data_IF_052214495167
#
_entry.id   IF_052214495167
#
_cell.length_a   1.000
_cell.length_b   1.000
_cell.length_c   1.000
_cell.angle_alpha   90.00
_cell.angle_beta   90.00
_cell.angle_gamma   90.00
#
_symmetry.space_group_name_H-M   'P 1'
#
loop_
_entity.id
_entity.type
_entity.pdbx_description
1 polymer ?
#
# COMPACT_ATOMS: atom_id res chain seq x y z
N UNK A 1 9.17 -3.58 -17.17
CA UNK A 1 9.52 -2.24 -16.24
C UNK A 1 8.97 -0.77 -16.73
N UNK A 2 8.19 0.04 -15.91
CA UNK A 2 7.54 1.12 -16.48
C UNK A 2 8.07 2.08 -16.25
N UNK A 3 8.38 3.24 -16.96
CA UNK A 3 9.26 4.06 -17.41
C UNK A 3 8.67 5.59 -15.96
N UNK A 4 9.66 6.36 -15.80
CA UNK A 4 9.17 7.42 -14.41
C UNK A 4 7.61 8.25 -15.34
N UNK A 5 7.26 8.37 -16.41
CA UNK A 5 6.29 9.31 -16.98
C UNK A 5 5.11 8.49 -16.18
N UNK A 6 5.55 7.20 -16.98
CA UNK A 6 4.20 6.27 -17.05
C UNK A 6 3.71 5.81 -15.46
N UNK A 7 5.01 6.12 -14.65
CA UNK A 7 4.68 5.91 -12.83
C UNK A 7 4.03 6.76 -12.67
N UNK A 8 4.40 8.62 -12.97
CA UNK A 8 3.63 9.53 -12.70
C UNK A 8 2.54 9.70 -13.21
N UNK A 9 2.34 9.08 -14.05
CA UNK A 9 0.70 8.72 -15.02
C UNK A 9 -0.13 7.99 -13.96
N UNK A 10 0.08 7.01 -13.67
CA UNK A 10 -0.49 5.73 -13.12
C UNK A 10 -0.52 6.42 -12.17
N UNK A 11 0.35 6.98 -11.00
CA UNK A 11 -0.13 7.10 -9.69
C UNK A 11 -1.02 8.40 -9.27
N UNK A 12 -1.29 9.42 -10.72
CA UNK A 12 -2.39 10.43 -11.17
C UNK A 12 -3.73 9.78 -11.08
N UNK A 13 -4.01 8.50 -11.50
CA UNK A 13 -5.34 7.14 -11.98
C UNK A 13 -6.11 7.45 -10.92
N UNK A 14 -7.31 7.64 -10.72
CA UNK A 14 -7.89 7.58 -9.77
C UNK A 14 -8.75 6.40 -9.58
N UNK A 15 -8.71 5.19 -10.76
CA UNK A 15 -9.51 4.42 -10.80
C UNK A 15 -8.13 3.05 -10.16
N UNK A 16 -7.03 3.76 -10.34
CA UNK A 16 -5.52 2.90 -9.79
C UNK A 16 -5.50 2.92 -8.45
N UNK A 17 -5.61 4.23 -7.97
CA UNK A 17 -5.22 4.76 -6.84
C UNK A 17 -6.87 4.17 -6.00
N UNK A 18 -8.34 3.80 -6.13
CA UNK A 18 -9.34 3.16 -5.60
C UNK A 18 -8.90 1.72 -5.32
N UNK A 19 -7.75 0.97 -6.36
CA UNK A 19 -7.22 -0.10 -6.37
C UNK A 19 -6.61 -0.61 -5.54
N UNK A 20 -5.58 0.36 -5.41
CA UNK A 20 -4.77 0.42 -3.94
C UNK A 20 -5.11 0.61 -2.74
N UNK A 21 -6.07 1.52 -2.62
CA UNK A 21 -6.85 1.87 -1.37
C UNK A 21 -8.00 0.83 -0.72
N UNK A 22 -8.62 0.17 -1.56
CA UNK A 22 -9.35 -1.17 -1.85
C UNK A 22 -8.05 -2.12 -1.16
N UNK A 23 -7.41 -2.19 -1.57
CA UNK A 23 -6.59 -3.53 -1.63
C UNK A 23 -5.29 -3.05 -0.09
N UNK A 24 -5.36 -1.86 0.21
CA UNK A 24 -4.58 -1.45 1.83
C UNK A 24 -5.22 -1.80 2.77
N UNK A 25 -7.09 -1.58 2.53
CA UNK A 25 -8.43 -1.60 3.69
C UNK A 25 -8.33 -3.34 3.58
N UNK A 26 -8.21 -4.04 2.86
CA UNK A 26 -8.18 -5.78 3.03
C UNK A 26 -7.13 -6.19 3.94
N UNK A 27 -5.83 -5.66 3.31
CA UNK A 27 -4.38 -6.19 4.28
C UNK A 27 -4.33 -5.45 5.06
N UNK A 28 -5.08 -4.75 5.68
CA UNK A 28 -5.21 -4.08 7.41
C UNK A 28 -6.17 -4.83 7.57
N UNK A 29 -7.10 -5.45 7.31
CA UNK A 29 -8.51 -5.44 7.78
C UNK A 29 -7.92 -7.60 8.23
N UNK A 30 -7.11 -8.04 7.19
CA UNK A 30 -6.44 -9.12 7.59
C UNK A 30 -5.63 -9.41 8.56
N UNK A 31 -4.76 -8.46 8.74
CA UNK A 31 -3.65 -8.50 10.00
C UNK A 31 -5.06 -8.00 10.97
N UNK A 32 -5.65 -7.26 11.30
CA UNK A 32 -6.58 -6.78 12.58
C UNK A 32 -7.04 -8.61 12.81
N UNK A 33 -7.95 -8.83 12.36
CA UNK A 33 -8.20 -10.31 11.94
C UNK A 33 -7.20 -11.48 12.70
N UNK A 34 -6.24 -11.61 12.15
CA UNK A 34 -5.13 -12.61 12.62
C UNK A 34 -4.09 -12.13 13.86
N UNK A 35 -4.01 -12.86 15.06
CA UNK A 35 -3.99 -12.50 15.66
C UNK A 35 -2.23 -12.78 16.09
N UNK A 36 -2.00 -13.67 15.35
CA UNK A 36 -0.37 -14.16 15.30
C UNK A 36 0.56 -12.82 14.48
N UNK A 37 -0.29 -12.27 14.21
CA UNK A 37 0.90 -10.78 13.22
C UNK A 37 1.35 -9.94 14.55
N UNK A 38 2.59 -9.37 14.18
CA UNK A 38 3.06 -8.76 15.22
C UNK A 38 2.49 -7.59 15.64
N UNK A 39 3.02 -6.95 17.01
CA UNK A 39 2.17 -6.10 17.60
C UNK A 39 2.22 -4.61 16.71
N UNK A 40 3.52 -4.18 16.26
CA UNK A 40 3.96 -3.61 15.41
C UNK A 40 2.86 -3.26 14.02
N UNK A 41 2.43 -4.74 13.27
CA UNK A 41 1.75 -4.57 11.86
C UNK A 41 0.12 -4.17 12.59
N UNK A 42 -0.09 -5.45 13.57
CA UNK A 42 -1.24 -4.73 14.24
C UNK A 42 -1.50 -2.88 13.96
N UNK A 43 -0.43 -2.50 15.60
CA UNK A 43 -0.90 -1.34 15.46
C UNK A 43 -1.09 -0.06 14.46
N UNK A 44 -0.06 0.02 13.10
CA UNK A 44 -0.31 0.27 11.93
C UNK A 44 -1.44 0.10 11.17
N UNK A 45 -2.41 -1.21 11.53
CA UNK A 45 -3.39 -1.55 10.53
C UNK A 45 -4.41 -0.76 11.37
N UNK A 46 -4.14 -0.69 12.60
CA UNK A 46 -5.23 0.65 13.09
C UNK A 46 -4.97 1.87 12.92
N UNK A 47 -4.02 2.39 12.53
CA UNK A 47 -3.75 4.25 12.31
C UNK A 47 -3.40 4.03 10.65
N UNK A 48 -3.77 2.89 9.63
CA UNK A 48 -4.07 3.41 8.51
C UNK A 48 -5.44 2.84 8.31
N UNK A 49 -6.56 2.38 8.82
CA UNK A 49 -7.64 2.21 9.11
C UNK A 49 -8.59 3.50 9.50
N UNK A 50 -8.09 4.28 10.05
CA UNK A 50 -8.23 5.44 10.36
C UNK A 50 -7.77 6.60 9.83
N UNK A 51 -6.82 6.63 9.07
CA UNK A 51 -6.16 7.71 8.33
C UNK A 51 -6.28 7.42 6.79
N UNK A 52 -6.44 6.20 6.08
CA UNK A 52 -6.79 5.86 4.85
C UNK A 52 -7.16 6.84 4.10
N UNK A 53 -6.97 8.11 3.57
CA UNK A 53 -6.66 9.04 2.52
C UNK A 53 -5.96 10.45 2.09
N UNK A 54 -6.22 11.18 1.39
CA UNK A 54 -5.29 12.47 1.06
C UNK A 54 -3.66 11.80 0.93
N UNK A 55 -3.03 12.89 1.99
CA UNK A 55 -1.38 12.23 1.25
C UNK A 55 -0.72 11.14 1.54
N UNK A 56 -1.71 10.53 3.17
CA UNK A 56 -1.43 8.76 3.05
C UNK A 56 -1.18 7.96 1.71
N UNK A 57 -2.45 8.29 1.16
CA UNK A 57 -2.77 6.82 0.19
C UNK A 57 -1.94 7.57 -1.37
N UNK A 58 -1.46 8.76 -1.01
CA UNK A 58 -0.46 9.48 -2.10
C UNK A 58 0.53 8.68 -2.43
N UNK A 59 1.07 9.18 -0.76
CA UNK A 59 2.66 8.33 -0.62
C UNK A 59 2.56 6.51 -0.77
N UNK A 60 1.67 6.13 -0.02
CA UNK A 60 1.76 5.04 -0.65
C UNK A 60 1.76 4.47 -1.48
N UNK A 61 0.93 4.80 -2.88
CA UNK A 61 1.01 4.45 -4.43
C UNK A 61 2.08 4.82 -4.74
N UNK A 62 3.06 5.88 -4.48
CA UNK A 62 3.89 6.24 -5.14
C UNK A 62 5.15 5.34 -4.60
N UNK A 63 5.21 4.90 -3.35
CA UNK A 63 5.95 3.69 -2.67
C UNK A 63 5.70 2.32 -3.48
N UNK A 64 4.15 1.92 -4.36
CA UNK A 64 4.30 0.63 -4.67
C UNK A 64 5.13 0.95 -5.67
N UNK A 65 5.11 2.17 -6.77
CA UNK A 65 5.24 2.29 -8.11
C UNK A 65 7.12 2.31 -7.99
N UNK A 66 7.69 2.92 -6.91
CA UNK A 66 8.98 2.87 -6.95
C UNK A 66 9.64 1.76 -7.51
N UNK A 67 9.22 0.61 -7.32
CA UNK A 67 9.78 -0.72 -7.63
C UNK A 67 9.69 -1.15 -9.17
N UNK A 68 8.92 -0.51 -9.77
CA UNK A 68 8.58 -0.13 -11.25
C UNK A 68 8.33 -2.10 -12.19
N UNK A 69 7.66 -2.88 -10.99
CA UNK A 69 7.20 -3.99 -11.24
C UNK A 69 5.49 -3.42 -11.34
N UNK A 70 5.25 -2.54 -10.94
CA UNK A 70 3.74 -2.23 -11.36
C UNK A 70 3.37 -1.58 -12.25
N UNK A 71 2.30 -1.73 -13.41
CA UNK A 71 1.98 -1.18 -14.44
C UNK A 71 0.30 -1.01 -14.42
N UNK A 72 -0.24 0.21 -15.40
CA UNK A 72 -1.65 -0.13 -15.08
C UNK A 72 -2.21 -1.38 -15.75
N UNK A 73 -1.89 -2.39 -16.30
CA UNK A 73 -1.86 -3.91 -16.71
C UNK A 73 -1.96 -5.15 -16.01
N UNK A 74 -1.16 -4.76 -14.47
CA UNK A 74 -0.63 -5.43 -13.59
C UNK A 74 -2.04 -6.09 -13.13
N UNK A 75 -1.89 -7.74 -12.59
CA UNK A 75 -2.96 -8.45 -12.70
C UNK A 75 -3.37 -8.11 -10.70
N UNK A 76 -4.40 -8.10 -10.67
CA UNK A 76 -5.08 -7.78 -9.31
C UNK A 76 -4.89 -8.46 -7.91
N UNK A 77 -4.36 -9.63 -8.32
CA UNK A 77 -3.31 -10.37 -7.38
C UNK A 77 -1.72 -10.24 -7.35
N UNK A 78 -1.12 -9.46 -8.31
CA UNK A 78 0.32 -9.30 -8.42
C UNK A 78 0.10 -7.88 -7.38
N UNK A 79 -0.66 -6.94 -7.86
CA UNK A 79 -0.78 -5.53 -7.02
C UNK A 79 -1.12 -6.28 -5.63
N UNK A 80 -1.79 -6.50 -5.21
CA UNK A 80 -2.22 -7.55 -3.69
C UNK A 80 -0.98 -7.42 -3.09
N UNK A 81 -0.10 -8.30 -3.77
CA UNK A 81 0.95 -8.85 -3.27
C UNK A 81 1.93 -7.75 -2.59
N UNK A 82 2.26 -6.59 -3.79
CA UNK A 82 2.44 -5.58 -3.91
C UNK A 82 2.42 -4.92 -2.69
N UNK A 83 1.37 -4.51 -2.61
CA UNK A 83 0.50 -3.81 -1.33
C UNK A 83 1.11 -4.36 -0.12
N UNK A 84 0.87 -5.82 -0.01
CA UNK A 84 0.99 -6.77 1.15
C UNK A 84 3.00 -6.36 1.71
N UNK A 85 3.64 -6.66 0.57
CA UNK A 85 4.86 -6.60 1.15
C UNK A 85 5.04 -5.02 1.52
N UNK A 86 4.82 -3.93 0.24
CA UNK A 86 4.75 -2.95 1.23
C UNK A 86 4.14 -2.35 2.56
N UNK A 87 3.24 -2.86 2.55
CA UNK A 87 2.41 -2.39 4.17
C UNK A 87 3.56 -2.83 5.29
N UNK A 88 3.75 -3.86 5.36
CA UNK A 88 4.88 -4.48 6.19
C UNK A 88 6.19 -3.49 6.29
N UNK A 89 6.60 -3.46 5.62
CA UNK A 89 8.01 -1.75 4.88
C UNK A 89 7.70 -0.79 6.29
N UNK A 90 6.52 -0.89 5.29
CA UNK A 90 5.85 0.93 5.91
C UNK A 90 5.82 0.62 7.12
N UNK A 91 4.70 -0.34 7.70
CA UNK A 91 4.89 -0.52 9.25
C UNK A 91 6.03 -0.27 10.29
N UNK A 92 7.13 -1.41 9.59
CA UNK A 92 8.32 -0.87 10.26
C UNK A 92 8.64 0.08 10.29
N UNK A 93 8.64 0.44 9.06
CA UNK A 93 9.49 2.59 8.87
C UNK A 93 8.76 3.20 9.87
N UNK A 94 7.57 3.36 9.69
CA UNK A 94 6.59 4.23 10.91
C UNK A 94 6.63 3.64 12.01
N UNK A 95 7.26 3.27 12.69
CA UNK A 95 7.94 2.67 14.08
C UNK A 95 9.48 2.81 14.55
N UNK A 96 9.94 2.51 13.31
CA UNK A 96 11.30 2.54 13.83
C UNK A 96 12.12 4.10 13.90
N UNK A 97 10.91 5.06 13.56
CA UNK A 97 11.58 6.54 13.22
C UNK A 97 11.06 7.36 14.70
N UNK A 98 10.28 6.41 15.78
CA UNK A 98 9.70 6.98 16.81
C UNK A 98 10.07 6.36 18.07
#
# INVERSE_FOLDING_TARGET
MTTLEQRATLAQDDAFRRKVQAGVIKSASYILADPTREFISHKYAKHVSNNIGGTWINNFVHAILVDGTIDGTTEDIDLQYAIDANFDKMAKLHYANI
#
